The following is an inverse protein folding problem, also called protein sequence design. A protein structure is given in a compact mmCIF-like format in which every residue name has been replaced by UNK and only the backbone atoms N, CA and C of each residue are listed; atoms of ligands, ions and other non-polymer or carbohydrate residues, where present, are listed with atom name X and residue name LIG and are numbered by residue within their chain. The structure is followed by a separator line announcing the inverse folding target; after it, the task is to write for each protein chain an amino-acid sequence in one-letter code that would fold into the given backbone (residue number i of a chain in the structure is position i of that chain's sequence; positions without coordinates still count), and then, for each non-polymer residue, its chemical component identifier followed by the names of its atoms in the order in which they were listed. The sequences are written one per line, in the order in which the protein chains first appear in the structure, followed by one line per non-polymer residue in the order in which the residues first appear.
data_IF_274138824895
#
_entry.id   IF_274138824895
#
_cell.length_a   1.000
_cell.length_b   1.000
_cell.length_c   1.000
_cell.angle_alpha   90.00
_cell.angle_beta   90.00
_cell.angle_gamma   90.00
#
_symmetry.space_group_name_H-M   'P 1'
#
loop_
_entity.id
_entity.type
_entity.pdbx_description
1 polymer ?
#
# COMPACT_ATOMS: atom_id res chain seq x y z
N UNK A 1 -6.01 0.19 13.86
CA UNK A 1 -6.80 0.71 13.23
C UNK A 1 -5.52 1.81 12.47
N UNK A 2 -4.47 2.18 12.23
CA UNK A 2 -3.27 2.86 11.86
C UNK A 2 -2.80 2.39 10.70
N UNK A 3 -2.35 1.24 11.03
CA UNK A 3 -1.73 0.29 10.04
C UNK A 3 -2.71 0.26 8.67
N UNK A 4 -4.42 -0.07 8.86
CA UNK A 4 -4.80 0.19 8.02
C UNK A 4 -5.40 1.00 7.24
N UNK A 5 -4.60 2.42 7.55
CA UNK A 5 -4.36 4.07 6.38
C UNK A 5 -3.28 4.02 5.31
N UNK A 6 -2.44 3.17 5.37
CA UNK A 6 -1.50 3.06 4.76
C UNK A 6 -2.06 3.02 2.99
N UNK A 7 -1.62 3.72 2.46
CA UNK A 7 -1.88 3.49 1.01
C UNK A 7 -1.45 2.43 -0.10
N UNK A 8 -0.06 1.84 0.72
CA UNK A 8 0.11 0.68 -0.01
C UNK A 8 -0.48 -0.58 0.61
N UNK A 9 -0.90 -0.54 2.14
CA UNK A 9 -2.02 -1.52 2.41
C UNK A 9 -2.78 -1.72 1.61
N UNK A 10 -3.85 0.01 1.61
CA UNK A 10 -5.00 -0.22 1.19
C UNK A 10 -5.00 -0.24 -0.56
N UNK A 11 -4.31 -0.13 -1.39
CA UNK A 11 -3.90 -0.78 -2.51
C UNK A 11 -3.70 -2.33 -2.68
N UNK A 12 -2.75 -2.85 -1.76
CA UNK A 12 -3.03 -4.51 -2.05
C UNK A 12 -4.28 -5.11 -1.93
N UNK A 13 -4.86 -4.64 -0.78
CA UNK A 13 -6.70 -4.95 -0.19
C UNK A 13 -7.36 -4.91 -1.07
N UNK A 14 -7.52 -3.78 -2.19
CA UNK A 14 -8.43 -3.59 -3.32
C UNK A 14 -7.93 -4.94 -4.47
N UNK A 15 -6.50 -4.90 -5.01
CA UNK A 15 -6.04 -5.80 -5.29
C UNK A 15 -6.63 -7.72 -4.97
N UNK A 16 -6.41 -7.89 -3.95
CA UNK A 16 -7.35 -8.80 -3.09
C UNK A 16 -9.00 -9.20 -3.53
N UNK A 17 -9.10 -8.03 -3.27
CA UNK A 17 -10.52 -7.56 -3.59
C UNK A 17 -10.86 -8.23 -5.19
N UNK A 18 -10.67 -7.34 -5.81
CA UNK A 18 -10.38 -7.81 -7.31
C UNK A 18 -10.60 -8.92 -8.03
N UNK A 19 -9.42 -9.79 -7.48
CA UNK A 19 -9.41 -11.01 -7.67
C UNK A 19 -10.22 -12.10 -7.31
N UNK A 20 -10.71 -11.61 -5.74
CA UNK A 20 -11.65 -12.61 -5.32
C UNK A 20 -13.21 -12.25 -6.17
N UNK A 21 -13.21 -11.08 -6.89
CA UNK A 21 -14.37 -11.16 -7.70
C UNK A 21 -14.58 -11.64 -9.68
N UNK A 22 -12.62 -11.77 -9.76
CA UNK A 22 -12.21 -12.68 -10.63
C UNK A 22 -13.07 -14.62 -10.31
N UNK A 23 -12.41 -14.57 -9.38
CA UNK A 23 -13.02 -16.50 -8.78
C UNK A 23 -14.46 -16.30 -9.06
N UNK A 24 -15.21 -15.07 -8.23
CA UNK A 24 -16.50 -15.17 -8.41
C UNK A 24 -17.21 -15.23 -9.41
N UNK A 25 -16.72 -14.97 -10.71
CA UNK A 25 -16.78 -14.66 -12.38
C UNK A 25 -16.67 -16.08 -12.88
N UNK A 26 -15.64 -16.46 -12.59
CA UNK A 26 -14.85 -17.67 -13.11
C UNK A 26 -15.46 -18.70 -12.96
N UNK A 27 -16.60 -18.85 -11.68
CA UNK A 27 -17.53 -19.68 -11.11
C UNK A 27 -18.87 -19.55 -11.91
N UNK A 28 -19.49 -18.43 -11.93
CA UNK A 28 -20.51 -17.97 -12.45
C UNK A 28 -21.03 -18.44 -13.84
N UNK A 29 -19.33 -18.38 -14.49
CA UNK A 29 -19.14 -19.34 -15.76
C UNK A 29 -19.64 -20.39 -16.15
N UNK A 30 -19.54 -21.29 -14.91
CA UNK A 30 -20.48 -22.62 -14.29
C UNK A 30 -21.93 -22.59 -14.89
N UNK A 31 -22.30 -21.64 -14.46
CA UNK A 31 -24.11 -21.64 -14.35
C UNK A 31 -24.44 -21.07 -15.86
N UNK A 32 -26.00 -21.67 -16.12
CA UNK A 32 -26.38 -21.00 -17.40
C UNK A 32 -26.57 -20.09 -17.51
N UNK A 33 -25.77 -18.98 -18.55
CA UNK A 33 -25.91 -17.87 -18.93
C UNK A 33 -27.33 -17.53 -19.50
N UNK A 34 -28.38 -16.59 -19.28
CA UNK A 34 -29.34 -16.10 -19.61
C UNK A 34 -29.33 -14.85 -20.38
N UNK A 35 -29.52 -14.64 -21.71
CA UNK A 35 -29.45 -13.90 -22.37
C UNK A 35 -30.86 -13.33 -22.97
N UNK A 36 -31.03 -11.82 -22.52
CA UNK A 36 -32.81 -11.70 -23.15
C UNK A 36 -32.23 -10.63 -24.93
N UNK A 37 -32.94 -11.67 -25.67
CA UNK A 37 -32.51 -11.67 -27.03
C UNK A 37 -33.74 -10.44 -27.51
N UNK A 38 -33.63 -9.45 -28.16
CA UNK A 38 -34.71 -8.85 -28.87
C UNK A 38 -33.91 -8.25 -30.20
N UNK A 39 -34.91 -8.75 -31.30
CA UNK A 39 -34.80 -8.30 -32.43
C UNK A 39 -35.79 -7.10 -33.02
N UNK A 40 -35.77 -5.99 -34.39
CA UNK A 40 -36.95 -5.81 -34.51
C UNK A 40 -36.34 -5.95 -35.91
N UNK A 41 -36.96 -6.17 -37.26
CA UNK A 41 -36.69 -6.15 -38.55
C UNK A 41 -37.55 -5.89 -39.18
N UNK A 42 -37.16 -6.21 -40.51
CA UNK A 42 -38.50 -6.40 -41.77
C UNK A 42 -38.23 -7.49 -43.03
N UNK A 43 -38.31 -8.58 -42.55
CA UNK A 43 -38.63 -9.68 -43.23
C UNK A 43 -39.98 -9.86 -44.37
N UNK A 44 -39.47 -9.87 -45.77
CA UNK A 44 -40.02 -10.15 -46.95
C UNK A 44 -40.14 -11.82 -47.74
N UNK A 45 -40.69 -12.66 -47.20
CA UNK A 45 -40.75 -13.78 -47.62
C UNK A 45 -41.69 -13.72 -48.95
N UNK A 46 -40.55 -13.79 -50.16
CA UNK A 46 -41.37 -13.34 -51.71
C UNK A 46 -41.84 -12.22 -52.16
N UNK A 47 -41.85 -11.50 -52.82
CA UNK A 47 -42.41 -10.41 -53.30
C UNK A 47 -41.30 -8.91 -53.68
N UNK A 48 -41.74 -8.18 -54.83
CA UNK A 48 -41.00 -7.52 -55.87
C UNK A 48 -40.57 -6.15 -55.14
N UNK A 49 -39.75 -5.43 -55.08
CA UNK A 49 -39.17 -4.24 -54.52
C UNK A 49 -39.72 -3.10 -53.83
N UNK A 50 -41.44 -2.77 -54.11
CA UNK A 50 -42.24 -2.06 -53.59
C UNK A 50 -43.07 -2.81 -52.82
N UNK A 51 -43.08 -3.96 -52.19
CA UNK A 51 -43.75 -4.57 -50.71
C UNK A 51 -42.88 -4.37 -49.88
N UNK A 52 -41.74 -4.00 -49.38
CA UNK A 52 -41.09 -3.83 -48.22
C UNK A 52 -41.61 -2.87 -47.21
N UNK A 53 -42.23 -1.32 -48.53
CA UNK A 53 -42.86 -0.40 -47.45
C UNK A 53 -44.27 -0.45 -47.17
N UNK A 54 -44.96 -1.61 -46.97
CA UNK A 54 -45.91 -2.75 -46.53
C UNK A 54 -45.73 -3.00 -45.03
N UNK A 55 -46.97 -1.61 -43.95
CA UNK A 55 -46.79 -1.94 -42.69
C UNK A 55 -47.09 -3.66 -42.07
N UNK A 56 -47.37 -4.69 -42.88
CA UNK A 56 -47.44 -6.15 -42.86
C UNK A 56 -46.34 -6.87 -42.79
N UNK A 57 -44.92 -5.97 -42.83
CA UNK A 57 -43.81 -6.85 -42.58
C UNK A 57 -42.71 -6.55 -41.84
N UNK A 58 -43.49 -5.47 -40.89
CA UNK A 58 -42.59 -5.50 -39.51
C UNK A 58 -42.51 -6.96 -38.64
N UNK A 59 -41.54 -7.24 -37.97
CA UNK A 59 -41.06 -8.63 -37.77
C UNK A 59 -40.24 -8.32 -36.24
N UNK A 60 -40.82 -8.72 -35.15
CA UNK A 60 -40.09 -8.44 -33.67
C UNK A 60 -40.43 -9.85 -33.27
N UNK A 61 -39.04 -10.26 -32.92
CA UNK A 61 -38.55 -11.23 -31.67
C UNK A 61 -38.35 -10.66 -30.49
N UNK A 62 -38.96 -11.44 -29.16
CA UNK A 62 -37.62 -11.04 -27.87
C UNK A 62 -38.17 -12.79 -27.26
N UNK A 63 -37.18 -13.06 -26.83
CA UNK A 63 -36.98 -14.20 -26.01
C UNK A 63 -35.85 -14.26 -25.07
N UNK A 64 -35.63 -14.50 -24.09
CA UNK A 64 -34.89 -15.40 -23.16
C UNK A 64 -34.00 -16.56 -24.24
N UNK A 65 -32.77 -16.57 -24.23
CA UNK A 65 -31.54 -17.48 -24.74
C UNK A 65 -31.14 -17.99 -23.22
N UNK A 66 -30.98 -19.26 -23.26
CA UNK A 66 -30.54 -19.70 -22.14
C UNK A 66 -29.53 -20.69 -22.79
N UNK A 67 -28.15 -20.55 -22.19
CA UNK A 67 -26.90 -21.26 -22.85
C UNK A 67 -26.70 -21.98 -21.44
N UNK A 68 -26.30 -23.61 -21.50
CA UNK A 68 -25.86 -24.34 -21.05
C UNK A 68 -24.66 -25.28 -21.30
N UNK A 69 -23.55 -25.09 -20.97
CA UNK A 69 -22.60 -25.80 -21.62
C UNK A 69 -22.61 -27.01 -20.63
N UNK A 70 -22.73 -28.65 -21.11
CA UNK A 70 -22.66 -29.69 -20.89
C UNK A 70 -21.42 -30.40 -20.95
N UNK A 71 -20.49 -29.97 -21.82
CA UNK A 71 -19.05 -30.74 -21.87
C UNK A 71 -18.38 -29.43 -22.38
N UNK A 72 -17.31 -29.05 -21.24
CA UNK A 72 -16.33 -28.17 -21.58
C UNK A 72 -15.07 -28.66 -20.92
N UNK A 73 -14.61 -29.64 -21.99
CA UNK A 73 -13.72 -30.20 -21.70
C UNK A 73 -11.88 -29.94 -21.46
N UNK A 74 -12.07 -29.37 -20.46
CA UNK A 74 -11.12 -29.03 -19.37
C UNK A 74 -11.22 -27.00 -18.62
N UNK A 75 -12.00 -27.12 -18.65
CA UNK A 75 -12.35 -25.38 -17.97
C UNK A 75 -12.25 -25.90 -16.78
N UNK A 76 -12.20 -26.61 -15.61
CA UNK A 76 -11.95 -26.67 -14.53
C UNK A 76 -10.43 -26.23 -14.22
N UNK A 77 -9.92 -26.62 -15.21
CA UNK A 77 -8.23 -26.12 -15.27
C UNK A 77 -8.18 -24.24 -15.21
N UNK A 78 -9.40 -23.85 -15.58
CA UNK A 78 -9.70 -21.91 -15.90
C UNK A 78 -9.49 -21.94 -14.68
N UNK A 79 -10.41 -22.36 -13.14
CA UNK A 79 -10.33 -22.13 -12.23
C UNK A 79 -8.92 -22.08 -10.76
N UNK A 80 -8.22 -22.79 -11.47
CA UNK A 80 -7.02 -23.31 -10.84
C UNK A 80 -5.97 -22.10 -10.79
N UNK A 81 -5.50 -21.39 -11.90
CA UNK A 81 -4.62 -20.37 -12.13
C UNK A 81 -5.78 -19.16 -11.59
N UNK A 82 -7.40 -19.24 -11.47
CA UNK A 82 -7.27 -17.89 -10.62
C UNK A 82 -7.68 -17.84 -9.40
N UNK A 83 -7.43 -18.98 -8.39
CA UNK A 83 -7.12 -19.39 -7.22
C UNK A 83 -5.95 -19.63 -6.96
N UNK A 84 -5.25 -19.83 -7.04
CA UNK A 84 -3.48 -19.41 -7.89
C UNK A 84 -3.57 -17.71 -7.54
N UNK A 85 -3.96 -17.38 -8.10
CA UNK A 85 -3.72 -15.48 -8.51
C UNK A 85 -4.28 -14.76 -7.05
N UNK A 86 -5.30 -15.41 -6.99
CA UNK A 86 -5.95 -14.92 -5.30
C UNK A 86 -5.13 -15.34 -4.09
N UNK A 87 -4.48 -16.37 -4.13
CA UNK A 87 -4.05 -16.99 -3.26
C UNK A 87 -2.03 -16.42 -2.96
N UNK A 88 -1.75 -15.88 -3.88
CA UNK A 88 -0.70 -15.09 -4.44
C UNK A 88 -0.94 -13.69 -3.86
N UNK A 89 -1.71 -13.05 -4.50
CA UNK A 89 -2.69 -11.75 -4.10
C UNK A 89 -2.43 -11.45 -2.41
N UNK A 90 -3.10 -12.67 -1.84
CA UNK A 90 -3.30 -12.48 -0.11
C UNK A 90 -1.63 -12.70 0.46
N UNK A 91 -0.67 -13.84 0.14
CA UNK A 91 0.28 -13.42 0.33
C UNK A 91 1.09 -12.02 0.28
N UNK A 92 1.02 -11.99 -0.89
CA UNK A 92 1.38 -10.54 -1.43
C UNK A 92 1.10 -9.05 -0.43
N UNK A 93 -0.41 -9.33 0.07
CA UNK A 93 -0.53 -8.42 1.23
C UNK A 93 -0.16 -8.69 2.50
N UNK A 94 0.05 -9.67 3.27
CA UNK A 94 0.45 -10.45 3.92
C UNK A 94 1.70 -9.85 4.33
N UNK A 95 2.60 -10.05 3.70
CA UNK A 95 4.01 -9.17 3.62
C UNK A 95 4.20 -7.91 2.90
N UNK A 96 3.45 -7.72 2.49
CA UNK A 96 3.18 -5.61 2.72
C UNK A 96 2.82 -5.59 4.23
N UNK A 97 2.09 -6.38 4.68
CA UNK A 97 1.62 -5.64 6.31
C UNK A 97 3.04 -5.86 7.03
N UNK A 98 3.43 -6.73 6.78
CA UNK A 98 4.80 -7.16 7.70
C UNK A 98 6.02 -6.48 7.12
N UNK A 99 6.18 -5.69 6.43
CA UNK A 99 7.23 -4.96 5.52
C UNK A 99 6.47 -3.29 6.48
N UNK A 100 5.32 -3.08 5.96
CA UNK A 100 4.93 -2.22 7.35
C UNK A 100 5.42 -1.36 8.26
N UNK A 101 4.86 -2.52 8.95
CA UNK A 101 4.91 -3.37 10.90
C UNK A 101 6.83 -2.90 10.90
N UNK A 102 7.46 -3.64 10.14
CA UNK A 102 9.03 -3.57 10.34
C UNK A 102 9.39 -2.07 9.76
N UNK A 103 9.08 -1.60 8.94
CA UNK A 103 9.32 -0.09 8.19
C UNK A 103 9.04 0.65 9.95
N UNK A 104 7.86 0.64 10.57
CA UNK A 104 7.44 1.20 11.86
C UNK A 104 8.52 0.87 12.60
N UNK A 105 8.62 -0.05 13.14
CA UNK A 105 9.56 -0.21 14.18
C UNK A 105 11.07 0.16 14.36
N UNK A 106 11.59 -0.28 12.34
CA UNK A 106 12.79 0.84 12.03
C UNK A 106 12.76 2.69 12.57
N UNK A 107 11.90 3.05 11.68
CA UNK A 107 11.57 4.12 12.40
C UNK A 107 11.86 4.51 13.88
N UNK A 108 11.01 4.11 14.54
CA UNK A 108 10.67 4.45 16.35
C UNK A 108 12.05 3.97 16.54
N UNK A 109 13.00 2.55 16.38
CA UNK A 109 14.30 2.86 17.01
C UNK A 109 14.89 3.61 16.55
N UNK A 110 15.17 4.56 15.23
CA UNK A 110 15.67 5.31 14.54
C UNK A 110 15.55 6.70 15.56
N UNK A 111 14.48 6.73 15.70
CA UNK A 111 13.83 7.93 16.57
C UNK A 111 14.52 7.45 17.83
N UNK A 112 14.51 6.78 18.72
CA UNK A 112 14.99 6.83 19.89
C UNK A 112 16.66 6.29 20.22
N UNK A 113 17.23 6.22 18.68
CA UNK A 113 18.62 6.47 18.77
C UNK A 113 18.97 7.78 18.55
N UNK A 114 18.24 8.68 18.15
CA UNK A 114 18.88 9.90 17.56
C UNK A 114 18.67 10.79 18.85
N UNK A 115 17.48 10.49 19.85
CA UNK A 115 17.12 10.81 21.27
C UNK A 115 18.60 10.96 22.40
N UNK A 116 19.18 9.76 22.19
CA UNK A 116 20.39 9.54 22.45
C UNK A 116 21.27 10.28 22.36
N UNK A 117 21.41 10.03 21.13
CA UNK A 117 22.28 11.08 20.16
C UNK A 117 22.57 12.30 20.67
N UNK A 118 21.54 12.91 20.84
CA UNK A 118 21.46 14.49 21.05
C UNK A 118 21.48 14.65 22.42
N UNK A 119 21.51 14.18 23.80
CA UNK A 119 22.11 13.99 24.89
C UNK A 119 23.46 14.13 24.49
N UNK A 120 23.92 13.05 23.82
CA UNK A 120 25.53 12.83 23.88
C UNK A 120 26.10 14.17 23.21
N UNK A 121 25.69 14.54 22.18
CA UNK A 121 25.96 15.62 21.51
C UNK A 121 25.66 17.04 22.62
N UNK A 122 24.59 17.21 23.23
CA UNK A 122 25.18 18.35 24.03
C UNK A 122 26.08 17.81 24.95
N UNK A 123 26.15 17.46 25.67
CA UNK A 123 27.44 16.58 26.93
C UNK A 123 28.81 16.90 26.13
N UNK A 124 28.63 16.81 24.89
CA UNK A 124 29.85 17.00 24.04
C UNK A 124 30.31 18.59 23.81
N UNK A 125 29.61 19.08 23.78
CA UNK A 125 29.41 20.66 23.56
C UNK A 125 30.17 21.14 24.80
N UNK A 126 29.08 20.75 25.85
CA UNK A 126 29.33 21.71 27.04
C UNK A 126 30.71 21.49 27.79
N UNK A 127 31.39 19.98 27.43
CA UNK A 127 32.86 20.05 27.53
C UNK A 127 33.58 20.59 26.89
N UNK A 128 33.38 20.85 25.54
CA UNK A 128 34.41 21.67 24.75
C UNK A 128 34.32 22.66 25.15
N UNK A 129 33.26 23.59 25.46
CA UNK A 129 32.72 24.79 26.41
C UNK A 129 33.94 24.72 27.17
N UNK A 130 33.71 24.16 28.35
CA UNK A 130 34.87 24.36 29.28
C UNK A 130 36.30 24.37 28.95
N UNK A 131 36.67 23.38 28.46
CA UNK A 131 37.88 23.74 27.90
C UNK A 131 38.47 24.96 27.00
N UNK A 132 37.15 25.40 26.37
CA UNK A 132 37.35 26.56 25.54
C UNK A 132 37.55 27.87 26.73
N UNK A 133 36.60 27.58 28.28
CA UNK A 133 36.78 28.90 28.78
C UNK A 133 37.82 28.10 29.95
N UNK A 134 38.48 27.32 30.19
CA UNK A 134 39.77 27.04 30.63
C UNK A 134 40.76 27.20 29.98
N UNK A 135 40.97 27.39 28.47
CA UNK A 135 41.99 27.97 27.77
C UNK A 135 42.26 29.47 27.35
N UNK A 136 40.62 30.02 27.38
CA UNK A 136 41.16 31.42 27.07
C UNK A 136 41.07 31.72 29.13
N UNK A 137 40.88 32.01 30.16
CA UNK A 137 41.31 32.09 31.30
C UNK A 137 42.95 31.95 31.41
N UNK A 138 43.32 30.82 31.09
CA UNK A 138 44.87 30.35 30.99
C UNK A 138 46.02 31.83 30.43
N UNK A 139 45.22 31.90 28.95
CA UNK A 139 45.83 33.00 28.20
C UNK A 139 46.01 34.40 28.74
N UNK A 140 44.32 34.99 29.33
CA UNK A 140 44.10 36.10 30.04
C UNK A 140 45.29 36.13 31.65
N UNK A 141 45.70 35.32 31.92
CA UNK A 141 46.34 34.80 33.32
C UNK A 141 47.72 34.78 32.70
N UNK A 142 48.34 35.08 31.04
CA UNK A 142 49.82 34.17 30.39
C UNK A 142 49.84 33.22 31.05
N UNK A 143 49.10 32.34 31.33
CA UNK A 143 49.97 30.75 31.65
C UNK A 143 49.76 29.70 29.87
N UNK A 144 49.57 30.37 29.21
CA UNK A 144 49.87 30.07 27.85
C UNK A 144 49.53 30.47 26.62
N UNK A 145 49.62 30.46 25.11
CA UNK A 145 49.82 30.97 24.18
C UNK A 145 48.04 31.44 23.45
N UNK A 146 47.55 32.37 22.64
CA UNK A 146 46.50 32.29 22.25
C UNK A 146 45.83 31.67 21.01
N UNK A 147 47.45 30.43 20.47
CA UNK A 147 46.70 29.42 19.77
C UNK A 147 46.39 28.42 20.48
N UNK A 148 46.22 28.06 21.62
CA UNK A 148 45.51 27.04 22.69
C UNK A 148 43.92 27.36 22.67
N UNK A 149 43.66 29.09 22.47
CA UNK A 149 42.31 29.13 22.74
C UNK A 149 41.74 29.04 21.25
N UNK A 150 42.21 29.48 20.22
CA UNK A 150 42.03 29.50 19.21
C UNK A 150 41.67 27.75 18.98
N UNK A 151 42.50 26.38 18.96
CA UNK A 151 42.40 25.48 18.98
C UNK A 151 41.08 25.11 19.59
N UNK A 152 40.93 24.96 21.09
CA UNK A 152 39.60 24.81 21.55
C UNK A 152 38.39 25.68 21.11
N UNK A 153 38.40 26.78 20.37
CA UNK A 153 37.60 27.31 19.95
C UNK A 153 37.33 26.82 18.97
N UNK A 154 38.25 26.47 18.26
CA UNK A 154 37.56 25.58 16.51
C UNK A 154 36.97 23.83 17.12
N UNK A 155 37.45 23.48 18.29
CA UNK A 155 36.82 22.18 19.20
C UNK A 155 35.42 22.21 18.94
N UNK A 156 35.19 23.42 20.21
CA UNK A 156 33.86 23.84 20.83
C UNK A 156 32.92 24.00 19.41
N UNK A 157 33.32 25.14 18.36
CA UNK A 157 32.74 25.11 16.82
C UNK A 157 32.39 23.83 15.91
N UNK A 158 33.11 22.94 15.98
CA UNK A 158 32.85 21.49 15.55
C UNK A 158 31.72 20.79 16.48
N UNK A 159 31.95 20.88 17.73
CA UNK A 159 30.79 20.13 18.61
C UNK A 159 29.28 20.91 18.73
N UNK A 160 29.47 21.84 18.02
CA UNK A 160 28.07 22.99 17.73
C UNK A 160 27.34 22.52 16.57
N UNK A 161 28.65 22.11 15.44
CA UNK A 161 28.14 21.79 13.94
C UNK A 161 28.08 20.14 14.45
N UNK A 162 28.34 19.02 14.75
CA UNK A 162 27.28 18.23 15.15
C UNK A 162 26.44 17.49 15.66
N UNK A 163 26.30 18.92 16.87
CA UNK A 163 25.16 19.01 17.43
C UNK A 163 23.58 19.28 16.65
N UNK A 164 24.19 20.30 15.72
CA UNK A 164 22.82 21.07 14.93
C UNK A 164 22.66 19.83 13.73
N UNK A 165 23.51 18.88 13.49
CA UNK A 165 23.09 17.25 12.25
C UNK A 165 22.28 16.62 12.87
N UNK A 166 22.63 16.35 14.36
CA UNK A 166 21.62 15.24 15.63
C UNK A 166 20.65 16.23 15.22
N UNK A 167 20.48 17.32 15.56
CA UNK A 167 18.78 17.88 15.20
C UNK A 167 18.25 17.86 14.12
N UNK A 168 19.03 18.17 13.14
CA UNK A 168 18.60 17.86 11.72
C UNK A 168 18.02 16.46 10.99
N UNK A 169 19.24 15.68 12.08
CA UNK A 169 18.81 13.96 11.96
C UNK A 169 17.22 13.57 12.86
N UNK A 170 16.99 14.31 14.00
CA UNK A 170 15.85 14.18 14.74
C UNK A 170 14.75 14.39 13.54
N UNK A 171 14.54 15.78 13.22
CA UNK A 171 13.68 15.96 12.42
C UNK A 171 13.33 15.33 11.60
N UNK A 172 14.16 14.69 10.82
CA UNK A 172 13.64 14.07 9.68
C UNK A 172 13.62 12.14 10.00
N UNK A 173 13.73 12.34 11.11
CA UNK A 173 13.50 11.22 12.12
C UNK A 173 11.73 11.11 12.15
N UNK A 174 11.53 11.76 12.65
CA UNK A 174 9.99 12.52 12.90
C UNK A 174 9.34 12.56 11.34
N UNK A 175 9.72 13.31 10.47
CA UNK A 175 9.23 13.10 9.39
C UNK A 175 8.82 11.84 8.46
N UNK A 176 9.93 10.89 8.85
CA UNK A 176 9.66 9.50 8.43
C UNK A 176 8.91 8.67 9.12
N UNK A 177 8.95 8.88 10.48
CA UNK A 177 8.29 8.55 11.19
C UNK A 177 6.35 8.84 10.83
N UNK A 178 6.01 9.48 10.28
CA UNK A 178 4.93 10.47 10.07
C UNK A 178 4.87 9.81 8.56
N UNK A 179 5.19 9.98 7.43
CA UNK A 179 5.14 9.11 6.43
C UNK A 179 4.81 7.70 6.70
N UNK A 180 5.51 7.13 7.69
CA UNK A 180 5.78 5.44 7.92
C UNK A 180 3.86 5.40 8.35
N UNK A 181 3.66 6.24 9.38
CA UNK A 181 2.40 6.00 9.60
C UNK A 181 0.98 6.51 8.67
N UNK A 182 1.48 6.47 7.62
CA UNK A 182 0.22 7.37 6.12
C UNK A 182 -0.06 8.22 6.07
N UNK A 183 1.36 9.24 6.65
CA UNK A 183 1.13 11.07 6.26
C UNK A 183 0.03 11.91 6.67
N UNK A 184 -0.90 11.03 7.97
CA UNK A 184 -2.12 11.84 7.99
C UNK A 184 -3.57 11.86 6.78
N UNK A 185 -2.74 10.95 5.78
CA UNK A 185 -3.87 10.77 4.53
C UNK A 185 -4.92 9.42 5.24
N UNK A 186 -5.86 10.12 5.41
CA UNK A 186 -7.26 9.13 5.42
C UNK A 186 -7.37 8.04 4.70
N UNK A 187 -7.18 6.99 4.78
CA UNK A 187 -7.71 5.93 3.86
C UNK A 187 -9.10 6.44 3.63
N UNK A 188 -9.83 6.51 2.56
CA UNK A 188 -11.33 7.47 2.38
C UNK A 188 -12.11 6.16 2.78
N UNK A 189 -13.24 6.43 3.22
CA UNK A 189 -14.67 5.62 3.55
C UNK A 189 -14.57 4.03 2.88
N UNK A 190 -14.21 4.36 1.32
CA UNK A 190 -14.47 3.65 0.19
C UNK A 190 -13.26 2.41 0.22
N UNK A 191 -12.74 2.30 1.81
CA UNK A 191 -11.71 0.85 2.21
C UNK A 191 -12.71 -0.27 2.26
N UNK A 192 -12.80 -1.38 1.20
CA UNK A 192 -13.28 -2.42 1.24
C UNK A 192 -13.20 -3.16 3.15
N UNK A 193 -14.48 -3.23 3.40
CA UNK A 193 -14.04 -3.83 4.91
C UNK A 193 -13.43 -5.30 4.41
N UNK A 194 -13.04 -5.98 6.05
CA UNK A 194 -12.01 -7.30 5.75
C UNK A 194 -12.66 -8.24 5.48
N UNK A 195 -14.19 -8.53 6.17
CA UNK A 195 -15.18 -9.09 6.10
C UNK A 195 -15.50 -9.58 4.40
N UNK A 196 -15.24 -8.69 3.43
CA UNK A 196 -15.20 -8.44 2.11
C UNK A 196 -14.50 -9.35 0.97
N UNK A 197 -13.04 -9.71 1.88
CA UNK A 197 -12.59 -10.65 0.90
C UNK A 197 -11.84 -11.73 0.93
N UNK A 198 -13.05 -12.17 1.90
CA UNK A 198 -13.28 -13.95 1.60
C UNK A 198 -14.55 -13.94 0.36
N UNK A 199 -14.08 -14.89 -0.93
CA UNK A 199 -14.87 -15.26 -1.42
C UNK A 199 -16.55 -16.42 -0.47
N UNK A 200 -17.47 -15.50 -1.41
CA UNK A 200 -18.87 -15.76 -0.47
C UNK A 200 -18.93 -17.54 0.21
N UNK A 201 -17.97 -18.05 -0.63
CA UNK A 201 -18.44 -20.06 -0.54
C UNK A 201 -17.28 -20.54 -0.75
N UNK A 202 -16.15 -20.39 0.17
CA UNK A 202 -14.95 -21.62 -0.28
C UNK A 202 -15.10 -22.17 1.10
N UNK A 203 -15.28 -23.66 1.37
CA UNK A 203 -14.66 -24.84 2.12
C UNK A 203 -13.24 -24.26 2.39
N UNK A 204 -13.05 -23.63 3.30
CA UNK A 204 -12.03 -23.14 3.80
C UNK A 204 -11.53 -24.26 4.45
N UNK A 205 -10.31 -25.12 3.51
CA UNK A 205 -9.50 -26.21 4.48
C UNK A 205 -8.92 -26.05 5.49
N UNK A 206 -9.01 -26.28 6.49
CA UNK A 206 -8.84 -25.94 7.85
C UNK A 206 -7.54 -26.21 7.98
N UNK A 207 -6.26 -25.37 7.88
CA UNK A 207 -4.97 -25.93 7.79
C UNK A 207 -5.02 -26.31 9.60
N UNK A 208 -4.44 -27.51 9.47
CA UNK A 208 -4.35 -28.61 10.69
C UNK A 208 -2.80 -28.09 10.94
N UNK A 209 -3.47 -27.57 12.18
CA UNK A 209 -2.09 -27.21 13.31
C UNK A 209 -1.44 -28.24 13.24
N UNK A 210 -0.37 -28.99 13.49
CA UNK A 210 0.92 -29.78 13.59
C UNK A 210 2.19 -28.94 14.11
#
# INVERSE_FOLDING_TARGET
ELLGRRPDVVARRWQVAALAKGVDVARADFYPNVDLMASVGFSAVGGGMLEFFRSAKYTYSAGPAVTLPIFDGGRLAQLRPQAAGYDAAVEQYNQTLVDALKNISDQLIRLHSVDIQKDFAAQSVASAQKTYDIATLAYQRGLTDYLNVLNAQTRLFQQQLVQEQVQAARLAAHASLLTALGGGVGAGADTPAQRKLAPENVPVRAVSSR
#
